data_IF_405147750607
#
_entry.id   IF_405147750607
#
_cell.length_a   1.000
_cell.length_b   1.000
_cell.length_c   1.000
_cell.angle_alpha   90.00
_cell.angle_beta   90.00
_cell.angle_gamma   90.00
#
_symmetry.space_group_name_H-M   'P 1'
#
loop_
_entity.id
_entity.type
_entity.pdbx_description
1 polymer ?
#
# COMPACT_ATOMS: atom_id res chain seq x y z
N UNK A 1 59.28 77.37 8.05
CA UNK A 1 59.69 76.77 7.87
C UNK A 1 59.08 75.26 8.85
N UNK A 2 58.46 74.38 8.18
CA UNK A 2 58.12 73.24 8.53
C UNK A 2 57.45 73.12 7.71
N UNK A 3 57.71 71.29 7.18
CA UNK A 3 57.06 70.84 6.47
C UNK A 3 55.80 69.58 7.18
N UNK A 4 55.03 69.88 6.97
CA UNK A 4 53.78 68.29 7.23
C UNK A 4 53.86 67.33 6.39
N UNK A 5 54.32 66.48 6.99
CA UNK A 5 53.92 65.04 6.47
C UNK A 5 52.35 64.28 6.43
N UNK A 6 52.08 64.23 5.07
CA UNK A 6 50.28 63.49 4.75
C UNK A 6 50.95 62.24 4.72
N UNK A 7 50.28 61.71 5.93
CA UNK A 7 50.01 60.18 6.04
C UNK A 7 48.57 59.70 5.40
N UNK A 8 49.14 58.65 4.44
CA UNK A 8 48.18 58.05 3.53
C UNK A 8 47.85 56.52 4.45
N UNK A 9 46.60 56.25 4.76
CA UNK A 9 45.78 55.60 5.21
C UNK A 9 45.36 54.49 4.02
N UNK A 10 45.76 53.41 4.29
CA UNK A 10 45.70 52.52 3.04
C UNK A 10 44.77 51.36 4.16
N UNK A 11 43.43 51.81 3.56
CA UNK A 11 41.94 50.55 3.78
C UNK A 11 42.18 49.73 3.19
N UNK A 12 42.62 48.01 3.77
CA UNK A 12 43.09 46.67 3.35
C UNK A 12 40.93 46.57 3.19
N UNK A 13 39.93 46.24 2.32
CA UNK A 13 39.08 45.74 1.95
C UNK A 13 39.07 44.58 2.32
N UNK A 14 39.05 43.64 3.36
CA UNK A 14 38.83 42.22 3.06
C UNK A 14 37.88 41.65 2.60
N UNK A 15 37.71 41.20 1.21
CA UNK A 15 36.01 40.39 0.48
C UNK A 15 36.10 39.62 1.25
N UNK A 16 35.04 39.53 1.76
CA UNK A 16 34.59 37.81 2.40
C UNK A 16 33.72 37.08 1.29
N UNK A 17 34.53 36.26 0.29
CA UNK A 17 34.18 35.97 -0.80
C UNK A 17 32.67 34.19 0.41
N UNK A 18 31.53 34.50 0.75
CA UNK A 18 31.15 33.57 0.79
C UNK A 18 31.00 32.49 -0.76
N UNK A 19 31.75 31.34 -0.82
CA UNK A 19 31.75 30.50 -1.09
C UNK A 19 29.97 29.59 -0.74
N UNK A 20 28.89 30.27 -1.52
CA UNK A 20 27.87 29.28 -1.06
C UNK A 20 27.73 27.81 -2.27
N UNK A 21 28.56 27.74 -0.90
CA UNK A 21 28.03 25.67 -1.28
C UNK A 21 26.39 25.25 -0.99
N UNK A 22 26.26 25.65 -2.78
CA UNK A 22 25.05 24.52 -2.97
C UNK A 22 25.12 23.34 -3.13
N UNK A 23 25.67 22.44 -1.89
CA UNK A 23 25.20 20.96 -2.26
C UNK A 23 23.98 20.49 -3.01
N UNK A 24 24.05 20.79 -4.02
CA UNK A 24 23.21 19.65 -5.39
C UNK A 24 22.72 18.40 -4.22
N UNK A 25 21.92 18.34 -3.19
CA UNK A 25 21.68 17.09 -3.45
C UNK A 25 21.71 15.99 -4.28
N UNK A 26 22.11 14.77 -4.42
CA UNK A 26 22.45 14.09 -4.78
C UNK A 26 21.23 13.34 -5.32
N UNK A 27 20.68 12.97 -6.70
CA UNK A 27 19.68 12.76 -7.50
C UNK A 27 19.21 11.29 -6.51
N UNK A 28 17.96 11.41 -6.15
CA UNK A 28 17.68 10.02 -5.43
C UNK A 28 17.80 8.61 -6.62
N UNK A 29 18.65 7.56 -6.66
CA UNK A 29 18.67 7.19 -7.43
C UNK A 29 17.90 5.38 -7.03
N UNK A 30 16.42 5.27 -7.57
CA UNK A 30 16.23 3.64 -7.33
C UNK A 30 16.86 2.52 -8.09
N UNK A 31 15.66 1.55 -7.57
CA UNK A 31 16.55 0.31 -8.73
C UNK A 31 16.09 0.49 -10.10
N UNK A 32 16.60 0.11 -11.01
CA UNK A 32 16.14 -0.17 -12.53
C UNK A 32 16.56 -1.70 -12.88
N UNK A 33 16.42 -2.62 -12.18
CA UNK A 33 16.73 -3.77 -12.49
C UNK A 33 15.39 -4.44 -12.75
N UNK A 34 15.22 -5.31 -14.25
CA UNK A 34 14.23 -5.78 -14.99
C UNK A 34 14.37 -6.75 -14.77
N UNK A 35 13.38 -7.46 -14.81
CA UNK A 35 13.49 -9.11 -15.42
C UNK A 35 12.26 -9.91 -14.17
N UNK A 36 12.23 -11.12 -14.23
CA UNK A 36 11.61 -12.53 -13.49
C UNK A 36 12.49 -12.17 -12.28
N UNK A 37 12.08 -12.36 -10.94
CA UNK A 37 12.83 -12.86 -9.60
C UNK A 37 12.77 -14.13 -9.25
N UNK A 38 13.52 -15.16 -8.86
CA UNK A 38 13.28 -16.16 -8.72
C UNK A 38 13.07 -16.54 -7.15
N UNK A 39 11.84 -16.44 -6.78
CA UNK A 39 11.11 -16.43 -4.94
C UNK A 39 11.00 -18.17 -4.93
N UNK A 40 11.51 -18.36 -3.37
CA UNK A 40 11.31 -19.57 -2.69
C UNK A 40 10.30 -19.50 -1.35
N UNK A 41 11.00 -17.87 -1.06
CA UNK A 41 9.97 -17.68 0.23
C UNK A 41 9.86 -16.18 0.05
N UNK A 42 8.64 -15.68 -0.10
CA UNK A 42 8.66 -13.99 0.19
C UNK A 42 9.45 -13.49 1.64
N UNK A 43 9.45 -14.21 2.13
CA UNK A 43 10.24 -13.44 3.44
C UNK A 43 12.02 -13.21 3.49
N UNK A 44 12.62 -14.45 2.28
CA UNK A 44 14.14 -13.83 1.59
C UNK A 44 13.97 -12.77 1.05
N UNK A 45 12.91 -12.10 0.47
CA UNK A 45 13.00 -11.11 -0.21
C UNK A 45 13.82 -9.39 0.16
N UNK A 46 13.27 -8.93 1.87
CA UNK A 46 13.61 -8.32 2.29
C UNK A 46 14.85 -7.49 2.76
N UNK A 47 16.05 -9.48 2.97
CA UNK A 47 17.38 -8.83 2.98
C UNK A 47 17.46 -8.21 1.74
N UNK A 48 17.51 -8.92 0.50
CA UNK A 48 17.94 -8.90 -0.46
C UNK A 48 17.69 -7.46 -1.14
N UNK A 49 16.54 -6.65 -0.93
CA UNK A 49 16.26 -5.43 -1.00
C UNK A 49 16.89 -4.59 0.10
N UNK A 50 17.08 -5.12 1.21
CA UNK A 50 18.09 -3.79 2.19
C UNK A 50 19.54 -3.99 1.73
N UNK A 51 19.92 -4.89 1.16
CA UNK A 51 21.48 -4.82 0.45
C UNK A 51 21.54 -3.98 -0.47
N UNK A 52 20.59 -3.24 -1.22
CA UNK A 52 20.61 -2.30 -2.33
C UNK A 52 19.80 -1.23 -2.43
N UNK A 53 19.14 -0.95 -1.17
CA UNK A 53 18.22 0.47 -1.32
C UNK A 53 18.87 1.24 -0.54
N UNK A 54 18.50 2.42 -0.74
CA UNK A 54 18.70 3.49 0.60
C UNK A 54 18.42 3.00 1.15
N UNK A 55 18.78 3.66 2.58
CA UNK A 55 18.68 3.25 4.03
C UNK A 55 17.42 3.92 4.85
N UNK A 56 17.29 4.92 4.11
CA UNK A 56 15.36 6.00 4.34
C UNK A 56 14.71 4.86 4.00
N UNK A 57 15.04 4.86 2.74
CA UNK A 57 13.96 4.65 1.46
C UNK A 57 13.52 3.03 2.26
N UNK A 58 14.78 2.39 2.37
CA UNK A 58 14.57 0.98 3.21
C UNK A 58 13.75 0.94 4.08
N UNK A 59 14.09 2.04 5.20
CA UNK A 59 13.30 1.82 6.56
C UNK A 59 12.17 2.79 6.28
N UNK A 60 11.72 3.10 5.56
CA UNK A 60 9.77 3.72 5.30
C UNK A 60 9.46 2.51 4.81
N UNK A 61 9.86 2.11 3.58
CA UNK A 61 8.79 1.17 3.28
C UNK A 61 8.67 -0.06 4.01
N UNK A 62 10.10 -0.36 4.71
CA UNK A 62 10.52 -1.90 5.83
C UNK A 62 9.60 -1.26 7.58
N UNK A 63 9.64 0.09 7.88
CA UNK A 63 9.13 0.24 9.12
C UNK A 63 7.41 0.16 9.52
N UNK A 64 7.25 0.11 10.56
CA UNK A 64 5.84 -0.60 11.41
C UNK A 64 6.04 1.19 12.72
N UNK A 65 5.00 1.13 13.29
CA UNK A 65 4.66 1.96 14.32
C UNK A 65 5.40 1.55 15.82
N UNK A 66 6.05 2.23 16.62
CA UNK A 66 6.49 2.15 17.93
C UNK A 66 7.47 0.89 18.25
N UNK A 67 7.23 0.17 19.24
CA UNK A 67 7.77 -1.21 19.00
C UNK A 67 8.08 -2.57 17.88
N UNK A 68 7.35 -2.28 16.52
CA UNK A 68 6.90 -3.09 15.83
C UNK A 68 6.08 -4.32 15.85
N UNK A 69 5.47 -4.17 17.38
CA UNK A 69 5.06 -5.62 18.04
C UNK A 69 3.32 -5.76 16.99
N UNK A 70 2.53 -4.96 16.39
CA UNK A 70 1.32 -5.04 15.60
C UNK A 70 1.86 -5.65 13.97
N UNK A 71 2.96 -5.53 13.83
CA UNK A 71 3.64 -5.65 12.42
C UNK A 71 4.52 -7.08 12.72
N UNK A 72 4.96 -7.58 13.67
CA UNK A 72 5.13 -8.85 13.96
C UNK A 72 3.77 -9.93 14.32
N UNK A 73 3.00 -9.28 14.92
CA UNK A 73 1.69 -10.08 15.07
C UNK A 73 0.63 -10.47 13.90
N UNK A 74 0.88 -9.54 13.06
CA UNK A 74 0.13 -9.42 11.74
C UNK A 74 0.47 -10.88 11.08
N UNK A 75 1.63 -11.53 11.24
CA UNK A 75 2.22 -12.29 10.53
C UNK A 75 2.20 -13.82 11.28
N UNK A 76 2.58 -13.68 13.10
CA UNK A 76 2.41 -14.65 13.36
C UNK A 76 0.81 -15.10 13.83
N UNK A 77 0.19 -14.28 13.55
CA UNK A 77 -1.06 -14.46 13.86
C UNK A 77 -2.10 -15.74 13.17
N UNK A 78 -1.27 -15.86 11.89
CA UNK A 78 -1.75 -16.86 10.70
C UNK A 78 -1.41 -18.39 11.58
N UNK A 79 -0.38 -18.45 12.44
CA UNK A 79 0.15 -19.72 13.14
C UNK A 79 -1.11 -20.08 13.85
N UNK A 80 -1.95 -19.27 14.47
CA UNK A 80 -3.20 -19.87 15.45
C UNK A 80 -4.29 -20.57 14.84
N UNK A 81 -3.98 -21.05 13.43
CA UNK A 81 -5.10 -21.38 12.62
C UNK A 81 -4.96 -22.32 11.63
N UNK A 82 -5.23 -23.12 11.52
CA UNK A 82 -4.64 -24.54 10.75
C UNK A 82 -5.81 -25.10 9.40
N UNK A 83 -5.19 -25.22 8.29
CA UNK A 83 -6.05 -26.11 6.99
C UNK A 83 -6.12 -27.38 7.63
N UNK A 84 -7.14 -27.89 7.63
CA UNK A 84 -7.14 -29.59 7.61
C UNK A 84 -6.73 -30.20 6.30
N UNK A 85 -5.63 -30.79 6.64
CA UNK A 85 -5.52 -31.68 5.29
C UNK A 85 -6.30 -32.59 4.98
N UNK A 86 -6.83 -32.92 3.87
CA UNK A 86 -7.91 -33.63 3.31
C UNK A 86 -7.41 -34.55 1.81
N UNK A 87 -7.39 -35.78 2.23
CA UNK A 87 -7.18 -36.74 1.31
C UNK A 87 -8.26 -37.89 0.95
N UNK A 88 -7.96 -38.13 -0.61
CA UNK A 88 -8.65 -38.87 -1.57
C UNK A 88 -9.70 -38.56 -2.46
N UNK A 89 -9.47 -36.65 -2.28
CA UNK A 89 -10.58 -36.26 -2.97
C UNK A 89 -10.62 -36.10 -4.04
N UNK A 90 -9.62 -36.95 -5.11
CA UNK A 90 -9.70 -36.87 -6.46
C UNK A 90 -9.53 -35.62 -7.72
N UNK A 91 -8.88 -34.77 -6.81
CA UNK A 91 -8.53 -33.70 -7.32
C UNK A 91 -6.81 -33.61 -7.93
N UNK A 92 -7.08 -33.38 -8.87
CA UNK A 92 -4.93 -33.10 -9.73
C UNK A 92 -4.91 -31.44 -9.53
N UNK A 93 -3.84 -31.01 -9.22
CA UNK A 93 -3.09 -29.90 -9.28
C UNK A 93 -3.85 -28.85 -10.44
N UNK A 94 -3.84 -29.27 -11.74
CA UNK A 94 -4.79 -28.86 -13.20
C UNK A 94 -5.89 -28.71 -12.77
N UNK A 95 -6.71 -28.96 -12.11
CA UNK A 95 -8.03 -28.96 -11.51
C UNK A 95 -8.38 -27.79 -10.35
N UNK A 96 -7.51 -26.87 -9.95
CA UNK A 96 -7.22 -25.70 -9.00
C UNK A 96 -7.48 -24.82 -10.45
N UNK A 97 -8.72 -23.97 -9.62
CA UNK A 97 -9.11 -22.71 -10.36
C UNK A 97 -8.94 -21.87 -9.27
N UNK A 98 -8.09 -20.44 -9.58
CA UNK A 98 -7.68 -19.30 -8.72
C UNK A 98 -8.61 -18.19 -8.72
N UNK A 99 -9.23 -18.44 -10.09
CA UNK A 99 -10.14 -17.35 -10.75
C UNK A 99 -11.18 -16.64 -9.85
N UNK A 100 -11.83 -15.49 -9.51
CA UNK A 100 -12.81 -14.74 -8.55
C UNK A 100 -13.08 -13.86 -9.56
N UNK A 101 -14.09 -12.73 -8.55
CA UNK A 101 -14.59 -11.61 -8.90
C UNK A 101 -14.50 -10.92 -7.85
N UNK A 102 -14.23 -9.57 -7.73
CA UNK A 102 -14.16 -8.23 -6.62
C UNK A 102 -15.50 -6.71 -7.23
N UNK A 103 -16.44 -6.92 -7.13
CA UNK A 103 -17.18 -5.38 -7.54
C UNK A 103 -17.38 -5.48 -9.23
N UNK A 104 -17.97 -6.96 -9.02
CA UNK A 104 -18.06 -7.17 -10.79
C UNK A 104 -16.62 -7.38 -11.91
N UNK A 105 -15.59 -7.18 -11.26
CA UNK A 105 -14.43 -7.20 -11.76
C UNK A 105 -13.66 -8.90 -12.14
N UNK A 106 -13.95 -9.58 -12.91
CA UNK A 106 -13.17 -10.55 -12.92
C UNK A 106 -11.72 -10.31 -12.65
N UNK A 107 -11.11 -11.53 -11.94
CA UNK A 107 -9.80 -11.45 -11.05
C UNK A 107 -9.43 -12.85 -11.47
N UNK A 108 -7.88 -13.06 -12.14
CA UNK A 108 -7.12 -14.45 -12.58
C UNK A 108 -6.72 -15.04 -11.21
N UNK A 109 -6.81 -14.47 -10.25
CA UNK A 109 -6.40 -14.70 -8.68
C UNK A 109 -7.21 -13.87 -7.75
N UNK A 110 -7.21 -14.42 -5.91
CA UNK A 110 -7.84 -13.58 -4.94
C UNK A 110 -6.70 -12.86 -4.85
N UNK A 111 -6.01 -12.10 -5.20
CA UNK A 111 -4.55 -11.92 -4.67
C UNK A 111 -5.17 -10.38 -5.42
N UNK A 112 -4.68 -9.55 -4.33
CA UNK A 112 -4.38 -8.20 -5.33
C UNK A 112 -3.51 -6.93 -4.13
N UNK A 113 -2.87 -6.11 -5.00
CA UNK A 113 -1.94 -5.16 -4.58
C UNK A 113 -2.67 -3.85 -3.79
N UNK A 114 -2.03 -4.00 -1.82
CA UNK A 114 -2.38 -2.98 -1.52
C UNK A 114 -1.49 -1.52 -1.98
N UNK A 115 -2.97 -0.67 -1.45
CA UNK A 115 -2.29 0.80 -2.16
C UNK A 115 -1.03 1.16 -1.48
N UNK A 116 -0.18 1.70 -1.86
CA UNK A 116 1.40 1.85 -1.40
C UNK A 116 1.88 3.00 -1.65
N UNK A 117 2.40 4.30 -1.07
CA UNK A 117 3.08 5.31 -1.58
C UNK A 117 4.19 5.28 -2.07
N UNK A 118 4.49 6.37 -2.75
CA UNK A 118 5.84 6.47 -3.16
C UNK A 118 6.77 5.36 -3.39
N UNK A 119 6.26 4.54 -4.55
CA UNK A 119 6.71 3.37 -5.36
C UNK A 119 7.83 3.81 -5.80
N UNK A 120 8.16 4.97 -6.84
CA UNK A 120 9.25 5.72 -7.15
C UNK A 120 10.75 5.55 -6.14
N UNK A 121 10.50 5.23 -4.98
CA UNK A 121 11.47 4.78 -3.90
C UNK A 121 11.91 3.19 -4.39
N UNK A 122 11.58 2.08 -4.66
CA UNK A 122 11.28 0.64 -4.46
C UNK A 122 12.15 0.77 -6.22
N UNK A 123 11.71 1.60 -6.92
CA UNK A 123 12.07 1.37 -8.63
C UNK A 123 12.07 2.47 -9.28
N UNK A 124 12.43 2.92 -10.06
CA UNK A 124 12.33 3.97 -11.12
C UNK A 124 10.95 4.51 -11.56
N UNK A 125 10.81 2.90 -12.02
CA UNK A 125 9.29 3.29 -13.01
C UNK A 125 8.23 3.03 -11.99
N UNK A 126 8.66 2.82 -10.72
CA UNK A 126 7.62 3.08 -9.63
C UNK A 126 6.75 2.66 -9.91
N UNK A 127 4.76 3.45 -9.99
CA UNK A 127 3.46 2.51 -10.08
C UNK A 127 3.66 2.47 -11.40
N UNK A 128 4.02 2.89 -12.40
CA UNK A 128 3.52 2.07 -13.82
C UNK A 128 4.16 1.09 -13.86
N UNK A 129 5.52 0.47 -13.23
CA UNK A 129 5.94 -0.85 -13.27
C UNK A 129 5.11 -1.57 -12.55
N UNK A 130 4.76 -1.58 -11.42
CA UNK A 130 3.69 -2.00 -10.23
C UNK A 130 1.99 -2.30 -11.56
N UNK A 131 1.44 -1.55 -11.76
CA UNK A 131 0.75 -1.30 -12.41
C UNK A 131 0.53 -2.76 -13.36
N UNK A 132 1.88 -2.56 -14.49
CA UNK A 132 1.99 -3.60 -15.56
C UNK A 132 2.24 -4.76 -15.02
N UNK A 133 2.90 -5.05 -13.85
CA UNK A 133 3.25 -6.03 -12.89
C UNK A 133 1.27 -6.69 -12.76
N UNK A 134 1.20 -5.79 -12.08
CA UNK A 134 -0.54 -6.62 -12.00
C UNK A 134 -1.66 -7.19 -12.86
N UNK A 135 -1.53 -6.08 -13.84
CA UNK A 135 -2.25 -6.76 -15.09
C UNK A 135 -1.88 -8.03 -15.27
N UNK A 136 -0.02 -7.56 -15.62
CA UNK A 136 -0.08 -9.73 -16.56
C UNK A 136 0.06 -10.58 -15.51
N UNK A 137 -0.39 -10.68 -14.20
CA UNK A 137 -0.60 -11.65 -12.89
C UNK A 137 -2.13 -11.52 -12.69
N UNK A 138 -3.08 -10.87 -14.11
CA UNK A 138 -4.21 -10.84 -14.35
C UNK A 138 -5.20 -10.18 -12.96
N UNK A 139 -4.56 -8.92 -11.97
CA UNK A 139 -5.44 -8.93 -10.92
C UNK A 139 -4.96 -7.59 -10.84
N UNK A 140 -5.84 -6.32 -10.09
CA UNK A 140 -5.86 -5.17 -9.70
C UNK A 140 -4.83 -4.70 -8.92
N UNK A 141 -4.37 -3.17 -9.86
CA UNK A 141 -3.48 -2.52 -9.22
C UNK A 141 -3.99 -1.72 -8.04
N UNK A 142 -3.83 -0.98 -7.31
CA UNK A 142 -4.07 0.13 -6.41
C UNK A 142 -3.27 1.54 -6.21
N UNK A 143 -3.62 2.83 -7.13
CA UNK A 143 -2.78 3.72 -7.45
C UNK A 143 -2.84 4.61 -5.62
N UNK A 144 -2.16 4.69 -4.88
CA UNK A 144 -1.95 5.85 -3.94
C UNK A 144 -2.18 7.59 -3.98
N UNK A 145 -2.86 8.32 -3.05
CA UNK A 145 -3.18 9.80 -3.60
C UNK A 145 -1.53 10.14 -3.51
N UNK A 146 -0.35 9.85 -2.67
CA UNK A 146 0.79 9.97 -2.33
C UNK A 146 1.91 8.91 -2.88
N UNK A 147 1.24 8.78 -4.99
CA UNK A 147 2.08 7.89 -5.77
C UNK A 147 3.00 9.27 -6.07
N UNK A 148 4.28 8.69 -7.03
CA UNK A 148 5.43 9.11 -7.84
C UNK A 148 4.69 9.20 -9.13
N UNK A 149 3.85 9.04 -9.62
CA UNK A 149 3.01 9.46 -11.14
C UNK A 149 1.65 9.63 -10.80
N UNK A 150 1.14 10.09 -12.13
CA UNK A 150 -0.14 10.62 -11.70
C UNK A 150 -1.14 9.57 -12.41
N UNK A 151 -2.53 10.23 -12.30
CA UNK A 151 -3.74 9.16 -12.55
C UNK A 151 -3.29 8.65 -13.66
N UNK A 152 -3.37 9.69 -14.50
CA UNK A 152 -3.21 9.36 -16.04
C UNK A 152 -2.31 8.80 -16.55
N UNK A 153 -1.15 8.69 -15.95
CA UNK A 153 0.13 8.23 -16.10
C UNK A 153 -0.05 6.82 -16.17
N UNK A 154 -0.52 5.92 -14.49
CA UNK A 154 -1.08 5.00 -14.64
C UNK A 154 -1.98 4.44 -15.49
N UNK A 155 -3.27 5.08 -15.73
CA UNK A 155 -4.41 4.51 -16.72
C UNK A 155 -3.56 4.44 -18.32
N UNK A 156 -2.88 5.31 -18.54
CA UNK A 156 -2.20 4.74 -19.98
C UNK A 156 -1.28 3.88 -20.15
N UNK A 157 -1.14 2.69 -19.22
CA UNK A 157 -0.19 1.38 -19.09
C UNK A 157 -1.08 0.22 -18.29
N UNK A 158 -2.11 1.19 -18.18
CA UNK A 158 -3.44 -0.61 -17.38
C UNK A 158 -3.91 -1.13 -18.32
N UNK A 159 -3.86 -0.46 -20.17
CA UNK A 159 -4.31 -0.74 -20.65
C UNK A 159 -5.77 -2.19 -20.96
N UNK A 160 -6.73 -1.27 -20.10
CA UNK A 160 -7.57 -1.77 -20.49
C UNK A 160 -7.63 -2.69 -19.13
N UNK A 161 -6.75 -3.27 -18.22
CA UNK A 161 -6.41 -3.60 -16.69
C UNK A 161 -7.37 -2.70 -15.88
N UNK A 162 -8.20 -3.56 -14.91
CA UNK A 162 -8.69 -2.64 -13.83
C UNK A 162 -7.53 -1.66 -12.71
N UNK A 163 -7.74 -0.59 -12.24
CA UNK A 163 -6.93 -0.19 -11.17
C UNK A 163 -7.90 0.50 -10.33
N UNK A 164 -7.39 0.88 -9.18
CA UNK A 164 -8.14 1.32 -8.31
C UNK A 164 -7.88 2.60 -7.80
N UNK A 165 -8.44 3.79 -7.23
CA UNK A 165 -7.33 5.19 -6.49
C UNK A 165 -7.89 4.95 -5.31
N UNK A 166 -6.91 5.21 -4.63
CA UNK A 166 -6.76 5.59 -2.79
C UNK A 166 -6.46 7.15 -2.71
N UNK A 167 -7.82 7.08 -1.79
CA UNK A 167 -7.58 8.45 -1.39
C UNK A 167 -7.32 8.40 0.21
N UNK A 168 -6.11 9.73 0.70
CA UNK A 168 -6.27 10.04 1.73
C UNK A 168 -6.63 11.23 1.53
N UNK A 169 -8.02 11.33 2.04
CA UNK A 169 -9.05 12.59 1.94
C UNK A 169 -8.21 13.88 2.38
N UNK A 170 -7.86 14.64 2.19
CA UNK A 170 -7.39 16.59 2.65
C UNK A 170 -8.33 17.20 3.56
N UNK A 171 -7.84 18.10 4.24
CA UNK A 171 -8.08 19.31 4.52
C UNK A 171 -8.59 20.56 3.22
N UNK A 172 -8.14 20.32 2.51
CA UNK A 172 -8.40 20.98 1.11
C UNK A 172 -9.61 20.53 0.65
N UNK A 173 -10.29 20.54 0.65
CA UNK A 173 -11.44 20.07 -0.39
C UNK A 173 -11.45 20.22 -2.01
N UNK A 174 -10.88 21.23 -2.48
CA UNK A 174 -10.48 21.39 -4.06
C UNK A 174 -9.87 20.42 -4.64
N UNK A 175 -8.68 20.20 -3.19
CA UNK A 175 -7.52 18.54 -3.75
C UNK A 175 -8.31 17.56 -3.47
N UNK A 176 -9.41 17.16 -2.92
CA UNK A 176 -10.14 16.12 -3.05
C UNK A 176 -11.14 15.74 -4.25
N UNK A 177 -11.80 16.76 -4.42
CA UNK A 177 -12.53 17.10 -6.04
C UNK A 177 -11.38 16.65 -7.13
N UNK A 178 -10.53 17.33 -7.39
CA UNK A 178 -9.11 17.23 -8.31
C UNK A 178 -9.32 16.01 -8.53
N UNK A 179 -8.66 15.44 -7.42
CA UNK A 179 -8.48 13.74 -7.45
C UNK A 179 -9.12 13.39 -7.83
N UNK A 180 -10.68 13.36 -7.16
CA UNK A 180 -11.59 12.02 -7.38
C UNK A 180 -12.40 11.93 -8.81
N UNK A 181 -12.16 13.07 -9.41
CA UNK A 181 -12.63 13.97 -10.80
C UNK A 181 -11.50 12.98 -12.05
N UNK A 182 -10.49 13.23 -11.88
CA UNK A 182 -9.35 12.38 -12.59
C UNK A 182 -9.48 11.24 -12.28
N UNK A 183 -9.72 11.01 -11.34
CA UNK A 183 -9.91 9.15 -10.88
C UNK A 183 -10.91 8.81 -12.07
N UNK A 184 -11.99 8.89 -11.89
CA UNK A 184 -13.10 8.95 -12.77
C UNK A 184 -12.81 9.11 -13.93
N UNK A 185 -12.67 10.22 -14.40
CA UNK A 185 -12.32 10.35 -16.00
C UNK A 185 -11.05 9.56 -16.64
N UNK A 186 -10.46 9.06 -15.80
CA UNK A 186 -9.21 7.75 -16.30
C UNK A 186 -9.50 6.65 -16.56
N UNK A 187 -10.69 6.13 -15.54
CA UNK A 187 -11.56 4.92 -15.70
C UNK A 187 -11.08 4.20 -14.51
N UNK A 188 -10.91 4.46 -13.24
CA UNK A 188 -10.84 4.51 -11.85
C UNK A 188 -12.24 3.26 -11.43
N UNK A 189 -12.12 1.83 -11.31
CA UNK A 189 -12.75 1.49 -10.87
C UNK A 189 -13.52 1.46 -9.49
N UNK A 190 -12.96 2.02 -8.51
CA UNK A 190 -13.21 2.25 -7.26
C UNK A 190 -12.65 3.53 -6.49
N UNK A 191 -12.91 3.85 -5.63
CA UNK A 191 -12.31 4.84 -4.72
C UNK A 191 -12.26 3.89 -3.61
N UNK A 192 -10.89 4.18 -3.14
CA UNK A 192 -9.64 3.65 -1.58
C UNK A 192 -10.20 4.57 -0.65
N UNK A 193 -11.07 4.81 0.10
CA UNK A 193 -11.15 6.05 1.05
C UNK A 193 -10.80 5.22 2.36
N UNK A 194 -8.93 5.54 2.54
CA UNK A 194 -8.41 5.05 3.43
C UNK A 194 -8.46 5.89 5.10
N UNK A 195 -9.55 5.71 6.57
CA UNK A 195 -9.65 6.18 7.44
C UNK A 195 -8.58 6.03 8.60
N UNK A 196 -8.20 4.60 8.60
CA UNK A 196 -6.92 4.90 9.65
C UNK A 196 -5.90 5.46 9.85
N UNK A 197 -5.96 6.42 8.91
CA UNK A 197 -4.75 7.61 9.22
C UNK A 197 -5.04 8.96 9.00
N UNK A 198 -5.62 9.55 10.55
CA UNK A 198 -6.00 10.54 10.59
C UNK A 198 -4.83 11.25 10.93
N UNK A 199 -3.97 10.47 11.57
CA UNK A 199 -2.13 11.22 11.94
C UNK A 199 -1.47 10.13 11.35
N UNK A 200 -0.25 10.08 11.37
CA UNK A 200 1.07 9.43 11.27
C UNK A 200 1.23 8.59 12.35
N UNK A 201 0.74 7.24 12.52
CA UNK A 201 1.68 6.45 13.37
C UNK A 201 2.98 6.82 13.95
N UNK A 202 3.54 6.50 15.14
CA UNK A 202 5.36 6.83 15.42
C UNK A 202 5.69 6.10 14.86
N UNK A 203 6.39 6.48 13.82
CA UNK A 203 7.55 5.36 13.26
C UNK A 203 8.48 6.13 13.28
N UNK A 204 10.11 4.96 14.62
CA UNK A 204 10.55 5.40 14.93
C UNK A 204 12.19 5.03 14.58
N UNK A 205 11.62 4.20 13.04
CA UNK A 205 12.55 4.03 11.90
C UNK A 205 12.78 5.39 11.27
N UNK A 206 11.59 5.91 10.67
CA UNK A 206 11.72 7.18 10.31
C UNK A 206 12.38 8.12 10.44
N UNK A 207 11.81 8.61 11.59
CA UNK A 207 12.34 9.73 12.78
C UNK A 207 14.00 9.30 13.32
N UNK A 208 14.88 8.27 13.24
CA UNK A 208 15.63 7.89 13.66
C UNK A 208 17.06 7.92 12.39
N UNK A 209 16.02 8.03 10.95
CA UNK A 209 16.95 8.11 9.79
C UNK A 209 16.88 9.30 9.46
N UNK A 210 16.13 10.33 10.07
CA UNK A 210 15.59 12.00 9.66
C UNK A 210 15.08 11.77 8.24
N UNK A 211 14.08 10.66 7.91
CA UNK A 211 13.27 10.51 6.54
C UNK A 211 12.69 11.87 6.02
N UNK A 212 12.94 11.86 4.59
CA UNK A 212 12.27 12.95 4.31
C UNK A 212 12.18 12.76 2.55
N UNK A 213 11.05 12.38 2.17
CA UNK A 213 10.86 12.03 0.48
C UNK A 213 11.66 12.64 -0.45
N UNK A 214 12.71 11.56 -1.03
CA UNK A 214 13.37 12.40 -1.61
C UNK A 214 12.66 12.62 -3.31
N UNK A 215 11.76 12.44 -3.24
CA UNK A 215 10.35 12.51 -4.63
C UNK A 215 9.66 12.97 -4.06
N UNK A 216 8.57 14.23 -5.08
CA UNK A 216 7.81 14.28 -4.88
C UNK A 216 6.25 13.33 -5.35
N UNK A 217 4.83 14.03 -5.37
CA UNK A 217 3.98 12.89 -5.14
C UNK A 217 2.96 13.52 -6.49
N UNK A 218 3.07 12.85 -7.50
CA UNK A 218 2.99 13.84 -8.61
C UNK A 218 1.40 14.17 -8.62
N UNK A 219 0.54 13.56 -8.26
CA UNK A 219 -1.00 14.32 -8.41
C UNK A 219 -0.94 15.34 -7.37
N UNK A 220 -0.53 16.16 -6.17
CA UNK A 220 0.14 17.24 -5.56
C UNK A 220 0.53 18.14 -6.12
N UNK A 221 2.08 17.67 -6.89
CA UNK A 221 2.83 18.21 -7.72
C UNK A 221 1.87 19.19 -8.59
N UNK A 222 1.01 18.43 -9.42
CA UNK A 222 0.16 19.41 -10.60
C UNK A 222 -1.10 19.84 -10.25
N UNK A 223 -1.59 19.27 -9.01
CA UNK A 223 -2.59 20.01 -8.39
C UNK A 223 -1.63 21.61 -7.80
N UNK A 224 -0.74 22.06 -7.01
CA UNK A 224 0.14 22.61 -6.74
C UNK A 224 -0.07 23.24 -8.10
N UNK A 225 0.13 22.92 -9.33
CA UNK A 225 1.11 23.90 -10.44
C UNK A 225 -0.16 24.57 -11.05
N UNK A 226 -1.15 24.02 -10.93
CA UNK A 226 -2.51 24.38 -11.55
C UNK A 226 -3.06 25.34 -10.43
N UNK A 227 -3.07 25.34 -9.55
CA UNK A 227 -3.53 26.31 -8.60
C UNK A 227 -2.27 27.29 -7.51
N UNK A 228 -1.50 27.47 -8.40
CA UNK A 228 -0.13 28.18 -7.47
C UNK A 228 -0.42 27.84 -5.63
N UNK A 229 -1.20 26.90 -5.65
CA UNK A 229 -0.45 26.18 -4.22
C UNK A 229 0.74 26.15 -3.47
N UNK A 230 0.83 26.73 -2.56
CA UNK A 230 2.52 26.34 -1.90
C UNK A 230 2.75 25.49 -0.96
N UNK A 231 1.50 24.19 -0.67
CA UNK A 231 1.72 23.20 0.07
C UNK A 231 2.49 22.06 -0.15
N UNK A 232 3.12 21.43 0.88
CA UNK A 232 4.17 20.55 0.38
C UNK A 232 3.55 19.37 -0.07
N UNK A 233 4.65 19.41 -1.36
CA UNK A 233 3.93 18.14 -2.45
C UNK A 233 4.52 16.56 -2.22
N UNK A 234 5.35 16.83 -1.45
CA UNK A 234 6.76 15.55 -0.98
C UNK A 234 7.76 15.58 -0.72
N UNK A 235 8.48 16.75 -2.05
CA UNK A 235 9.74 16.87 -1.98
C UNK A 235 10.54 17.16 -0.64
N UNK A 236 11.34 16.50 -0.05
CA UNK A 236 11.67 17.41 1.18
C UNK A 236 10.87 17.48 2.21
N UNK A 237 9.72 17.04 2.11
CA UNK A 237 8.85 16.79 3.25
C UNK A 237 9.08 15.85 3.97
N UNK A 238 9.22 15.46 5.42
CA UNK A 238 8.48 14.44 6.24
C UNK A 238 7.40 13.82 6.47
N UNK A 239 7.25 12.18 7.24
CA UNK A 239 6.03 12.28 7.17
C UNK A 239 4.77 12.58 8.30
N UNK A 240 5.31 13.59 9.24
CA UNK A 240 4.47 14.42 9.97
C UNK A 240 4.02 16.07 9.10
N UNK A 241 4.63 16.57 7.94
CA UNK A 241 4.29 17.10 7.07
C UNK A 241 3.49 17.10 6.41
N UNK A 242 3.23 15.79 5.67
CA UNK A 242 2.35 14.93 4.82
C UNK A 242 1.03 14.75 5.69
N UNK A 243 1.01 14.16 6.82
CA UNK A 243 0.16 14.06 7.67
C UNK A 243 -0.40 15.14 7.99
N UNK A 244 -0.04 16.56 8.35
CA UNK A 244 -0.70 17.65 8.39
C UNK A 244 -1.62 17.92 7.32
N UNK A 245 -1.66 17.90 5.96
CA UNK A 245 -2.62 18.11 5.25
C UNK A 245 -4.01 17.19 5.38
N UNK A 246 -3.73 16.01 5.76
CA UNK A 246 -4.94 15.19 6.02
C UNK A 246 -6.06 15.10 6.39
N UNK A 247 -7.67 15.05 6.22
CA UNK A 247 -8.48 15.40 7.23
C UNK A 247 -8.07 14.61 8.33
N UNK A 248 -8.56 14.79 9.55
CA UNK A 248 -8.32 14.52 10.73
C UNK A 248 -9.78 13.58 11.15
N UNK A 249 -11.09 14.79 11.15
CA UNK A 249 -12.48 14.38 11.80
C UNK A 249 -12.89 13.58 10.60
N UNK A 250 -12.59 12.34 10.71
CA UNK A 250 -13.98 11.18 9.56
C UNK A 250 -14.99 11.02 10.51
N UNK A 251 -16.11 11.20 9.49
CA UNK A 251 -17.23 11.16 9.45
C UNK A 251 -18.26 9.84 9.01
N UNK A 252 -19.03 9.41 8.92
CA UNK A 252 -19.62 8.14 7.56
C UNK A 252 -20.38 9.20 6.59
N UNK A 253 -20.66 10.46 6.20
CA UNK A 253 -20.70 11.37 5.67
C UNK A 253 -19.66 11.76 4.36
N UNK A 254 -18.63 11.65 5.14
CA UNK A 254 -17.43 11.37 4.11
C UNK A 254 -17.72 10.20 3.25
N UNK A 255 -18.12 9.16 3.17
CA UNK A 255 -18.80 8.36 2.26
C UNK A 255 -19.00 8.95 1.23
N UNK A 256 -20.25 9.07 1.49
CA UNK A 256 -21.23 9.59 0.92
C UNK A 256 -21.05 10.76 -0.37
N UNK A 257 -19.85 11.85 0.88
CA UNK A 257 -19.28 12.67 -0.05
C UNK A 257 -18.22 12.34 -1.62
N UNK A 258 -17.42 11.43 -0.71
CA UNK A 258 -16.31 10.63 -2.19
C UNK A 258 -17.21 9.89 -2.72
N UNK A 259 -17.98 9.33 -2.51
CA UNK A 259 -19.17 8.29 -3.43
C UNK A 259 -19.65 9.28 -4.57
N UNK A 260 -20.59 10.42 -4.40
CA UNK A 260 -20.99 11.32 -4.93
C UNK A 260 -20.21 12.29 -6.02
N UNK A 261 -19.01 12.55 -5.31
CA UNK A 261 -18.04 13.23 -6.24
C UNK A 261 -17.44 12.42 -7.08
N UNK A 262 -16.95 11.50 -7.05
CA UNK A 262 -16.22 10.33 -7.99
C UNK A 262 -17.24 9.23 -8.46
N UNK A 263 -18.51 9.42 -8.36
CA UNK A 263 -19.49 8.23 -8.70
C UNK A 263 -19.21 7.11 -8.92
N UNK A 264 -18.26 6.70 -8.23
CA UNK A 264 -17.35 5.51 -8.53
C UNK A 264 -17.86 4.54 -7.31
N UNK A 265 -17.72 3.33 -6.45
CA UNK A 265 -17.66 2.29 -5.30
C UNK A 265 -17.02 2.77 -5.31
N UNK A 266 -17.10 2.85 -3.59
CA UNK A 266 -16.53 3.24 -2.37
C UNK A 266 -16.43 1.78 -1.66
N UNK A 267 -14.46 1.78 -1.12
CA UNK A 267 -14.22 0.76 -0.84
C UNK A 267 -13.35 1.45 0.71
N UNK A 268 -13.97 1.16 1.58
CA UNK A 268 -13.65 1.86 3.21
C UNK A 268 -12.73 0.99 3.53
N UNK A 269 -10.96 1.64 3.73
CA UNK A 269 -10.19 0.50 4.32
C UNK A 269 -9.71 1.34 5.68
N UNK A 270 -8.86 0.36 6.47
CA UNK A 270 -8.38 0.73 7.79
C UNK A 270 -9.36 0.11 9.08
N UNK A 271 -10.24 -0.46 7.99
CA UNK A 271 -11.49 -1.45 9.42
C UNK A 271 -11.05 -2.53 10.55
N UNK A 272 -11.00 -2.21 11.64
CA UNK A 272 -10.69 -3.42 12.30
C UNK A 272 -11.34 -3.58 13.82
N UNK A 273 -12.58 -3.08 13.71
CA UNK A 273 -13.64 -3.49 14.73
C UNK A 273 -15.09 -3.85 13.96
N UNK A 274 -16.04 -5.04 14.53
CA UNK A 274 -17.28 -5.32 13.81
C UNK A 274 -18.14 -3.82 14.04
N UNK A 275 -18.29 -2.85 14.74
CA UNK A 275 -18.41 -1.92 15.38
C UNK A 275 -18.17 -0.66 13.94
N UNK A 276 -17.06 -0.61 13.44
CA UNK A 276 -16.81 0.22 12.06
C UNK A 276 -17.36 -0.50 10.72
N UNK A 277 -17.43 -1.77 11.12
CA UNK A 277 -17.72 -2.37 10.52
C UNK A 277 -19.09 -2.24 9.70
N UNK A 278 -19.99 -2.28 10.45
CA UNK A 278 -21.57 -2.30 10.64
C UNK A 278 -22.00 -0.51 10.14
N UNK A 279 -21.48 0.08 10.56
CA UNK A 279 -21.57 1.64 10.81
C UNK A 279 -20.81 2.17 9.26
N UNK A 280 -19.47 1.46 8.78
CA UNK A 280 -19.55 1.79 7.14
C UNK A 280 -20.48 1.59 6.08
N UNK A 281 -21.08 0.56 6.33
CA UNK A 281 -21.57 -0.23 5.74
C UNK A 281 -23.21 0.23 5.51
N UNK A 282 -23.61 0.50 6.72
CA UNK A 282 -24.98 1.16 6.74
C UNK A 282 -24.49 3.02 5.97
N UNK A 283 -23.56 3.49 6.43
CA UNK A 283 -23.05 5.09 5.67
C UNK A 283 -23.18 4.59 4.11
N UNK A 284 -23.08 3.57 3.41
CA UNK A 284 -23.23 3.12 2.34
C UNK A 284 -21.78 2.61 1.60
N UNK A 285 -21.32 2.30 2.35
CA UNK A 285 -19.68 1.88 1.53
C UNK A 285 -20.11 0.56 0.85
N UNK A 286 -19.47 0.63 -0.22
CA UNK A 286 -19.67 -0.63 -1.31
C UNK A 286 -18.44 -2.27 -0.78
N UNK A 287 -17.66 -1.53 -0.24
CA UNK A 287 -16.94 -3.14 0.22
C UNK A 287 -16.41 -2.26 1.69
N UNK A 288 -16.21 -2.99 2.56
CA UNK A 288 -14.28 -2.61 3.67
C UNK A 288 -13.43 -3.81 3.04
N UNK A 289 -12.27 -2.79 3.96
CA UNK A 289 -10.64 -3.29 3.93
C UNK A 289 -10.29 -3.48 5.48
N UNK A 290 -10.86 -4.76 5.78
CA UNK A 290 -9.60 -5.31 7.09
C UNK A 290 -8.39 -5.00 6.73
N UNK A 291 -7.78 -4.15 7.34
CA UNK A 291 -6.47 -3.80 7.84
C UNK A 291 -6.01 -3.04 9.07
N UNK A 292 -4.72 -2.92 9.42
CA UNK A 292 -4.18 -2.24 10.03
C UNK A 292 -3.25 -1.52 9.70
N UNK A 293 -2.95 -1.24 8.43
CA UNK A 293 -2.16 -0.20 7.92
C UNK A 293 -0.68 -0.42 7.77
N UNK A 294 -0.26 -2.11 7.95
CA UNK A 294 0.34 -3.04 8.22
C UNK A 294 1.49 -3.41 9.32
N UNK A 295 0.51 -2.46 10.39
CA UNK A 295 1.33 -2.28 11.55
C UNK A 295 2.38 -1.15 11.19
N UNK A 296 1.60 0.05 10.72
CA UNK A 296 2.56 1.14 10.53
C UNK A 296 1.25 1.91 11.34
N UNK A 297 0.29 2.45 12.18
CA UNK A 297 -0.34 3.09 12.63
C UNK A 297 -0.52 2.34 14.57
N UNK A 298 -1.54 2.03 14.88
CA UNK A 298 -1.46 1.82 16.15
C UNK A 298 -1.18 0.19 16.30
N UNK A 299 0.38 0.48 17.22
CA UNK A 299 0.86 -0.91 17.70
C UNK A 299 0.64 -1.55 18.39
N UNK A 300 -0.34 -1.36 19.19
CA UNK A 300 -1.05 -1.62 20.47
C UNK A 300 -2.00 -2.21 20.00
N UNK A 301 -2.65 -2.33 18.66
CA UNK A 301 -4.14 -2.89 18.04
C UNK A 301 -3.69 -4.32 17.88
N UNK A 302 -4.96 -5.33 17.46
CA UNK A 302 -4.66 -6.73 17.29
C UNK A 302 -3.90 -6.85 15.39
N UNK A 303 -4.01 -7.81 15.68
CA UNK A 303 -3.56 -7.98 14.12
C UNK A 303 -4.73 -8.13 13.30
N UNK A 304 -4.93 -7.68 12.13
CA UNK A 304 -5.83 -7.94 11.12
C UNK A 304 -6.28 -9.22 11.15
N UNK A 305 -5.67 -10.28 11.01
CA UNK A 305 -6.97 -11.93 10.82
C UNK A 305 -7.25 -12.31 11.75
N UNK A 306 -6.35 -11.74 13.04
CA UNK A 306 -7.55 -11.99 14.95
C UNK A 306 -8.62 -11.47 14.26
N UNK A 307 -9.20 -10.53 14.04
CA UNK A 307 -10.53 -9.56 14.09
C UNK A 307 -11.21 -9.94 12.77
N UNK A 308 -10.62 -10.46 11.50
CA UNK A 308 -11.42 -10.88 10.17
C UNK A 308 -12.12 -11.43 10.88
N UNK A 309 -13.00 -12.27 11.28
CA UNK A 309 -13.42 -13.75 11.54
C UNK A 309 -14.73 -13.10 12.03
N UNK A 310 -14.62 -11.98 13.08
CA UNK A 310 -15.84 -11.63 13.64
C UNK A 310 -16.08 -10.03 13.08
N UNK A 311 -15.66 -9.81 12.55
CA UNK A 311 -16.07 -8.74 11.22
C UNK A 311 -17.12 -8.87 9.58
N UNK A 312 -16.20 -10.41 9.90
CA UNK A 312 -17.20 -10.79 8.30
C UNK A 312 -18.56 -11.24 9.16
N UNK A 313 -18.45 -11.78 10.21
CA UNK A 313 -19.89 -12.21 10.75
C UNK A 313 -20.51 -10.91 10.97
N UNK A 314 -20.48 -9.57 10.93
CA UNK A 314 -21.02 -8.91 11.28
C UNK A 314 -21.92 -8.70 9.77
N UNK A 315 -20.44 -8.53 8.82
CA UNK A 315 -20.69 -7.97 7.59
C UNK A 315 -22.15 -8.98 6.87
N UNK A 316 -22.02 -10.05 7.23
CA UNK A 316 -23.03 -11.04 6.75
C UNK A 316 -23.22 -10.92 5.43
N UNK A 317 -21.91 -10.73 4.35
CA UNK A 317 -22.14 -10.85 3.14
C UNK A 317 -23.17 -9.53 2.18
N UNK A 318 -23.04 -8.58 3.22
CA UNK A 318 -23.78 -7.01 3.05
C UNK A 318 -23.07 -6.85 1.32
N UNK A 319 -21.86 -6.54 1.64
CA UNK A 319 -20.73 -6.35 0.84
C UNK A 319 -19.35 -6.79 1.41
N UNK A 320 -18.82 -7.14 0.04
CA UNK A 320 -17.25 -7.89 -0.06
C UNK A 320 -16.34 -7.24 1.24
N UNK A 321 -15.41 -8.02 1.42
CA UNK A 321 -14.59 -7.76 2.12
C UNK A 321 -12.88 -8.29 1.49
N UNK A 322 -12.20 -6.97 1.54
CA UNK A 322 -10.60 -7.05 1.23
C UNK A 322 -10.14 -7.09 2.51
N UNK A 323 -8.69 -8.12 2.41
CA UNK A 323 -8.32 -8.74 3.78
C UNK A 323 -6.69 -8.25 3.12
N UNK A 324 -5.80 -7.31 4.62
CA UNK A 324 -4.65 -7.07 4.37
C UNK A 324 -4.18 -7.24 5.55
N UNK A 325 -2.51 -6.94 5.89
CA UNK A 325 -1.79 -7.10 6.81
C UNK A 325 -0.82 -8.58 7.08
N UNK A 326 0.39 -8.37 7.07
CA UNK A 326 1.29 -10.08 7.51
C UNK A 326 1.17 -10.70 6.29
N UNK A 327 0.46 -10.59 5.59
CA UNK A 327 0.42 -12.05 4.16
C UNK A 327 1.72 -12.30 3.36
N UNK A 328 2.27 -13.57 3.98
CA UNK A 328 3.79 -13.86 2.77
C UNK A 328 3.38 -15.16 2.43
N UNK A 329 2.96 -15.60 2.73
CA UNK A 329 2.49 -17.30 2.05
C UNK A 329 1.24 -17.40 1.27
N UNK A 330 1.02 -18.10 0.54
CA UNK A 330 -0.47 -18.88 0.12
C UNK A 330 -1.10 -19.79 0.90
N UNK A 331 -0.59 -20.46 1.61
CA UNK A 331 -1.66 -20.35 3.40
C UNK A 331 -1.74 -19.73 3.76
N UNK A 332 -1.69 -17.84 3.48
CA UNK A 332 -2.33 -17.12 4.81
C UNK A 332 -3.45 -16.72 3.64
N UNK A 333 -3.00 -16.53 2.52
CA UNK A 333 -4.53 -16.16 1.46
C UNK A 333 -5.13 -17.21 1.77
N UNK A 334 -5.26 -18.32 1.83
CA UNK A 334 -6.11 -19.36 2.10
C UNK A 334 -6.87 -19.29 3.26
N UNK A 335 -6.51 -18.85 4.04
CA UNK A 335 -6.77 -18.71 6.10
C UNK A 335 -7.69 -17.76 6.09
N UNK A 336 -7.30 -16.12 5.12
CA UNK A 336 -8.15 -14.96 4.93
C UNK A 336 -9.10 -15.29 4.31
N UNK A 337 -9.37 -16.06 2.87
CA UNK A 337 -10.25 -16.63 2.20
C UNK A 337 -11.35 -16.99 3.03
N UNK A 338 -11.10 -17.92 3.70
CA UNK A 338 -11.23 -19.30 4.70
C UNK A 338 -12.01 -18.48 6.16
N UNK A 339 -11.50 -17.39 6.53
CA UNK A 339 -12.20 -16.68 7.51
C UNK A 339 -13.17 -15.10 6.96
N UNK A 340 -13.42 -15.55 5.66
CA UNK A 340 -14.25 -14.13 5.46
C UNK A 340 -13.44 -13.06 4.77
N UNK A 341 -12.43 -13.35 4.16
CA UNK A 341 -11.97 -12.02 2.87
C UNK A 341 -12.64 -12.58 1.62
N UNK A 342 -12.79 -11.83 0.50
CA UNK A 342 -13.52 -12.01 -1.01
C UNK A 342 -11.79 -11.96 -1.63
N UNK A 343 -11.14 -10.91 -1.50
CA UNK A 343 -10.31 -10.87 -1.93
C UNK A 343 -9.29 -10.69 -0.63
N UNK A 344 -7.38 -11.11 -1.16
CA UNK A 344 -6.74 -10.39 -0.62
C UNK A 344 -5.38 -9.49 -0.68
N UNK A 345 -4.98 -8.64 0.11
CA UNK A 345 -3.86 -7.27 -0.59
C UNK A 345 -2.83 -7.88 0.06
N UNK A 346 -2.08 -7.69 -0.88
CA UNK A 346 -0.43 -7.60 -0.59
C UNK A 346 0.54 -6.28 -0.41
N UNK A 347 0.81 -5.69 0.29
CA UNK A 347 2.00 -5.02 0.29
C UNK A 347 3.32 -4.46 -0.02
N UNK A 348 3.97 -4.61 1.34
CA UNK A 348 5.92 -4.89 1.38
C UNK A 348 6.14 -5.91 0.16
N UNK A 349 5.91 -6.95 0.43
CA UNK A 349 6.23 -7.82 -1.16
C UNK A 349 6.27 -7.34 -2.20
N UNK A 350 5.58 -6.82 -2.76
CA UNK A 350 5.22 -5.85 -4.17
C UNK A 350 5.98 -5.11 -4.28
N UNK A 351 6.34 -4.23 -3.23
CA UNK A 351 7.56 -3.35 -3.05
C UNK A 351 9.36 -4.06 -3.11
N UNK A 352 9.03 -5.24 -2.72
CA UNK A 352 10.59 -5.91 -2.75
C UNK A 352 10.62 -6.59 -4.00
N UNK A 353 9.61 -6.89 -4.47
CA UNK A 353 9.56 -7.51 -6.28
C UNK A 353 10.06 -6.94 -6.46
N UNK A 354 9.39 -5.18 -6.78
CA UNK A 354 9.47 -4.42 -7.90
C UNK A 354 10.62 -3.46 -7.64
N UNK A 355 11.61 -3.50 -6.58
CA UNK A 355 12.84 -3.31 -6.46
C UNK A 355 13.91 -4.20 -7.33
N UNK A 356 13.59 -5.32 -6.81
CA UNK A 356 14.30 -6.56 -7.73
C UNK A 356 14.03 -7.11 -9.47
N UNK A 357 12.76 -6.50 -9.39
CA UNK A 357 13.08 -6.90 -10.98
C UNK A 357 11.50 -6.40 -11.95
N UNK A 358 11.64 -4.79 -11.45
CA UNK A 358 10.75 -4.06 -12.05
C UNK A 358 9.03 -4.94 -12.16
N UNK A 359 8.41 -4.56 -13.00
CA UNK A 359 7.18 -5.09 -13.57
C UNK A 359 6.80 -6.22 -13.21
N UNK A 360 7.98 -7.62 -13.89
CA UNK A 360 8.17 -8.88 -13.76
C UNK A 360 8.43 -9.61 -12.57
N UNK A 361 9.31 -8.52 -11.41
CA UNK A 361 9.38 -8.99 -10.30
C UNK A 361 8.15 -8.79 -9.38
N UNK A 362 7.06 -7.84 -9.72
CA UNK A 362 5.65 -7.54 -8.95
C UNK A 362 4.99 -8.84 -9.47
N UNK A 363 5.07 -9.35 -11.01
CA UNK A 363 4.27 -10.33 -11.31
C UNK A 363 5.00 -11.64 -10.47
N UNK A 364 6.31 -11.87 -10.51
CA UNK A 364 6.97 -12.68 -9.84
C UNK A 364 6.58 -12.95 -8.16
N UNK A 365 5.58 -12.08 -7.43
CA UNK A 365 5.50 -11.96 -5.78
C UNK A 365 3.93 -12.67 -6.15
N UNK A 366 3.17 -12.32 -7.21
CA UNK A 366 2.33 -12.69 -7.23
C UNK A 366 1.72 -13.76 -7.76
N UNK A 367 2.39 -14.94 -8.76
CA UNK A 367 2.53 -16.16 -8.74
C UNK A 367 3.45 -17.24 -8.40
N UNK A 368 4.49 -16.33 -6.91
CA UNK A 368 4.65 -17.26 -6.05
C UNK A 368 4.11 -17.85 -5.25
N UNK A 369 2.65 -16.43 -4.39
CA UNK A 369 1.10 -16.73 -3.68
C UNK A 369 0.36 -17.47 -4.38
N UNK A 370 0.39 -17.56 -5.91
CA UNK A 370 -0.71 -18.08 -6.44
C UNK A 370 -0.15 -19.85 -6.70
N UNK A 371 1.21 -19.90 -6.91
CA UNK A 371 1.63 -21.15 -6.58
C UNK A 371 1.96 -22.18 -5.27
N UNK A 372 1.69 -21.53 -4.23
CA UNK A 372 1.70 -21.91 -3.11
C UNK A 372 -0.45 -22.06 -2.77
N UNK A 373 -0.84 -21.00 -2.99
CA UNK A 373 -1.96 -21.15 -2.66
C UNK A 373 -2.91 -22.23 -3.38
N UNK A 374 -2.40 -22.46 -4.56
CA UNK A 374 -2.59 -24.26 -5.73
C UNK A 374 -2.32 -25.06 -4.41
N UNK A 375 -1.06 -25.38 -4.41
CA UNK A 375 -0.54 -26.31 -3.21
C UNK A 375 -1.58 -26.37 -2.02
N UNK A 376 -1.42 -25.51 -1.38
CA UNK A 376 -2.49 -25.46 -0.05
C UNK A 376 -4.37 -25.98 -0.48
N UNK A 377 -4.71 -25.18 -1.67
CA UNK A 377 -6.07 -25.96 -2.04
C UNK A 377 -5.97 -27.29 -2.66
N UNK A 378 -4.84 -27.89 -2.71
CA UNK A 378 -4.74 -29.50 -3.30
C UNK A 378 -5.04 -29.67 -1.97
N UNK A 379 -4.37 -29.87 -1.16
CA UNK A 379 -4.08 -30.59 0.06
C UNK A 379 -5.47 -29.90 1.16
N UNK A 380 -5.98 -28.99 0.99
CA UNK A 380 -6.70 -28.55 1.96
C UNK A 380 -8.44 -29.78 1.27
N UNK A 381 -8.00 -30.20 0.04
CA UNK A 381 -9.12 -30.57 -0.60
C UNK A 381 -10.13 -29.44 -1.39
N UNK A 382 -9.49 -28.53 -1.66
CA UNK A 382 -10.60 -27.05 -2.80
C UNK A 382 -10.26 -27.50 -3.65
N UNK A 383 -10.94 -27.25 -5.33
CA UNK A 383 -11.38 -27.08 -6.19
C UNK A 383 -11.00 -25.59 -6.97
N UNK A 384 -11.45 -24.55 -6.20
CA UNK A 384 -11.65 -23.01 -6.20
C UNK A 384 -11.72 -22.26 -5.16
N UNK A 385 -11.70 -21.04 -5.46
CA UNK A 385 -11.83 -20.07 -4.17
C UNK A 385 -13.58 -20.02 -3.35
N UNK A 386 -14.38 -20.52 -4.04
CA UNK A 386 -15.35 -20.65 -3.10
C UNK A 386 -15.56 -21.40 -2.20
N UNK A 387 -14.82 -22.76 -2.68
CA UNK A 387 -15.05 -23.93 -1.81
C UNK A 387 -13.37 -23.54 -0.75
N UNK A 388 -12.64 -22.67 -1.00
CA UNK A 388 -11.95 -22.04 0.07
C UNK A 388 -12.52 -21.51 1.10
N UNK A 389 -13.37 -20.50 0.79
CA UNK A 389 -14.31 -19.48 1.10
C UNK A 389 -15.49 -20.30 2.28
N UNK A 390 -16.18 -21.36 2.51
CA UNK A 390 -16.73 -22.57 3.01
C UNK A 390 -15.72 -23.36 3.80
N UNK A 391 -14.61 -23.22 3.87
CA UNK A 391 -13.52 -24.35 4.26
C UNK A 391 -13.68 -23.76 6.16
N UNK A 392 -13.54 -24.95 6.99
CA UNK A 392 -13.38 -24.02 8.41
C UNK A 392 -12.14 -24.38 9.16
N UNK A 393 -11.64 -23.51 9.35
CA UNK A 393 -10.20 -23.50 9.71
C UNK A 393 -10.15 -23.77 11.52
N UNK A 394 -9.25 -24.81 11.85
CA UNK A 394 -9.01 -25.33 13.20
C UNK A 394 -8.42 -24.80 13.58
N UNK A 395 -8.12 -24.69 15.46
CA UNK A 395 -7.33 -24.05 16.38
C UNK A 395 -7.13 -25.07 17.83
N UNK A 396 -5.83 -24.56 18.21
CA UNK A 396 -5.28 -25.81 19.25
C UNK A 396 -6.61 -26.43 20.30
N UNK A 397 -7.85 -25.42 20.32
CA UNK A 397 -8.79 -25.53 20.92
C UNK A 397 -10.04 -26.89 20.47
N UNK A 398 -9.83 -26.90 19.40
CA UNK A 398 -10.51 -27.68 18.55
C UNK A 398 -9.89 -29.14 18.02
N UNK A 399 -8.64 -29.93 19.23
CA UNK A 399 -7.55 -30.66 19.53
C UNK A 399 -7.41 -30.92 20.53
N UNK A 400 -8.10 -30.25 21.73
CA UNK A 400 -8.71 -30.42 23.08
C UNK A 400 -9.82 -31.11 23.39
#
# INVERSE_FOLDING_TARGET
MQKSKAGVFAVAALGLAMTLNTAYAAEYKASTKEGPVKIVNLNDLESQVKANMDKGAFGYIRGGAEDEKNMRDNTASFDRKYIMPRVMQGIELKDIDLSTSFLGIPLATPVIQAPMAAQGLAHRDGEIATAKGMAKAGSVFSLSTYGNKTIEEVAAVSDGHPFFFQLYMSKNNAFNEFTLKRAKESGAKAIILTVDSPVGGWREGDLRNNFQFPLGFANLELFAAQNNDGSKTGKGAGISEIYAQAKQAFTPDDIQYVKKLSGLPVIVKGIQSPEDADRVIEAGADAIWVSNHGGRQLDSGPASFDVLPSIAKVVNKRVPIVFDSGVRRGSHVFKALASGADVVAVGRPVLYGLNLGGAEGVNSVIQQLNKELRINMMLGGTKDINAVKQTRLYSDRDFQ
#
